data_IF_873104709924
#
_entry.id   IF_873104709924
#
_cell.length_a   1.000
_cell.length_b   1.000
_cell.length_c   1.000
_cell.angle_alpha   90.00
_cell.angle_beta   90.00
_cell.angle_gamma   90.00
#
_symmetry.space_group_name_H-M   'P 1'
#
loop_
_entity.id
_entity.type
_entity.pdbx_description
1 polymer ?
#
# COMPACT_ATOMS: atom_id res chain seq x y z
N UNK A 1 22.42 9.88 2.61
CA UNK A 1 21.24 9.02 2.54
C UNK A 1 20.58 9.22 1.38
N UNK A 2 20.09 8.29 0.63
CA UNK A 2 19.61 8.01 -0.91
C UNK A 2 18.08 8.15 -1.16
N UNK A 3 17.78 9.20 -0.86
CA UNK A 3 16.37 9.63 -0.66
C UNK A 3 15.11 9.17 -1.99
N UNK A 4 16.01 9.70 -3.14
CA UNK A 4 15.38 8.92 -4.79
C UNK A 4 15.25 7.68 -4.82
N UNK A 5 16.34 6.71 -3.63
CA UNK A 5 16.69 4.96 -3.99
C UNK A 5 15.28 4.69 -3.13
N UNK A 6 15.04 4.76 -1.56
CA UNK A 6 13.86 4.73 -0.64
C UNK A 6 12.90 4.87 -1.32
N UNK A 7 12.68 6.31 -2.33
CA UNK A 7 10.99 6.44 -2.56
C UNK A 7 10.94 5.64 -3.58
N UNK A 8 11.77 4.96 -4.65
CA UNK A 8 11.81 4.02 -5.74
C UNK A 8 11.25 2.70 -5.34
N UNK A 9 12.29 2.14 -4.11
CA UNK A 9 12.08 0.70 -3.21
C UNK A 9 10.52 1.04 -2.66
N UNK A 10 9.93 1.92 -1.90
CA UNK A 10 8.65 2.36 -1.46
C UNK A 10 7.52 2.45 -2.29
N UNK A 11 7.27 2.91 -3.53
CA UNK A 11 6.95 2.71 -4.49
C UNK A 11 6.57 1.49 -5.41
N UNK A 12 7.57 0.56 -5.53
CA UNK A 12 7.41 -0.38 -6.07
C UNK A 12 7.18 -1.26 -5.32
N UNK A 13 7.11 -1.41 -3.55
CA UNK A 13 6.06 -1.87 -3.01
C UNK A 13 5.00 -1.42 -2.84
N UNK A 14 4.49 -0.48 -2.76
CA UNK A 14 2.81 -0.28 -2.95
C UNK A 14 2.27 -0.60 -4.26
N UNK A 15 2.97 -0.59 -5.45
CA UNK A 15 2.43 -0.88 -6.48
C UNK A 15 2.03 -2.68 -6.61
N UNK A 16 2.81 -3.81 -5.66
CA UNK A 16 3.11 -4.93 -5.51
C UNK A 16 1.46 -5.06 -4.59
N UNK A 17 1.41 -4.34 -3.63
CA UNK A 17 0.20 -3.93 -2.72
C UNK A 17 -0.99 -4.28 -3.79
N UNK A 18 -0.87 -2.82 -4.26
CA UNK A 18 -2.45 -2.78 -5.39
C UNK A 18 -2.53 -3.69 -6.40
N UNK A 19 -1.45 -4.48 -6.50
CA UNK A 19 -1.88 -5.94 -7.78
C UNK A 19 -2.03 -6.62 -6.01
N UNK A 20 -1.94 -6.91 -5.41
CA UNK A 20 -2.35 -7.87 -4.24
C UNK A 20 -4.45 -7.46 -3.61
N UNK A 21 -4.62 -5.97 -3.82
CA UNK A 21 -5.81 -5.89 -3.93
C UNK A 21 -6.78 -6.57 -4.97
N UNK A 22 -6.43 -7.10 -6.21
CA UNK A 22 -6.70 -7.39 -6.92
C UNK A 22 -7.51 -8.49 -6.54
N UNK A 23 -7.04 -9.42 -6.41
CA UNK A 23 -8.15 -10.70 -5.22
C UNK A 23 -8.65 -10.61 -4.61
N UNK A 24 -9.34 -9.42 -3.66
CA UNK A 24 -10.08 -9.18 -3.03
C UNK A 24 -11.43 -8.97 -4.08
N UNK A 25 -11.23 -8.61 -5.41
CA UNK A 25 -11.86 -7.55 -6.31
C UNK A 25 -12.22 -8.95 -6.88
N UNK A 26 -11.77 -10.41 -7.21
CA UNK A 26 -11.65 -11.77 -8.09
C UNK A 26 -13.13 -12.20 -6.98
N UNK A 27 -12.69 -12.28 -5.85
CA UNK A 27 -13.77 -12.58 -4.77
C UNK A 27 -14.98 -12.22 -4.93
N UNK A 28 -14.93 -10.73 -4.46
CA UNK A 28 -16.10 -9.77 -5.12
C UNK A 28 -17.03 -9.67 -5.90
N UNK A 29 -16.17 -10.28 -7.04
CA UNK A 29 -16.80 -10.64 -8.40
C UNK A 29 -17.38 -12.28 -8.50
N UNK A 30 -16.66 -13.39 -7.86
CA UNK A 30 -17.52 -14.57 -8.03
C UNK A 30 -18.46 -14.75 -6.90
N UNK A 31 -18.78 -14.26 -5.73
CA UNK A 31 -19.65 -13.72 -4.71
C UNK A 31 -20.78 -12.91 -4.91
N UNK A 32 -20.32 -12.50 -6.07
CA UNK A 32 -21.95 -11.62 -7.12
C UNK A 32 -21.76 -10.40 -5.83
N UNK A 33 -20.73 -9.72 -5.02
CA UNK A 33 -20.61 -8.89 -4.32
C UNK A 33 -19.77 -7.08 -5.13
N UNK A 34 -20.76 -7.37 -6.37
CA UNK A 34 -20.44 -5.84 -6.84
C UNK A 34 -20.07 -4.54 -6.53
N UNK A 35 -20.75 -4.04 -5.29
CA UNK A 35 -20.99 -3.09 -4.38
C UNK A 35 -19.23 -2.72 -3.71
N UNK A 36 -18.44 -4.04 -3.42
CA UNK A 36 -17.25 -3.95 -2.43
C UNK A 36 -16.28 -3.68 -3.69
N UNK A 37 -16.25 -3.82 -4.85
CA UNK A 37 -15.21 -3.52 -5.92
C UNK A 37 -14.79 -2.10 -6.15
N UNK A 38 -15.89 -0.83 -5.83
CA UNK A 38 -14.96 0.29 -5.83
C UNK A 38 -13.93 0.87 -4.21
N UNK A 39 -14.66 0.05 -3.13
CA UNK A 39 -13.79 0.29 -2.47
C UNK A 39 -11.98 -0.19 -2.93
N UNK A 40 -12.08 -0.94 -3.22
CA UNK A 40 -10.68 -1.75 -3.90
C UNK A 40 -10.20 -1.12 -4.93
N UNK A 41 -10.76 -0.63 -5.84
CA UNK A 41 -10.33 0.06 -6.79
C UNK A 41 -10.06 1.07 -6.83
N UNK A 42 -10.78 2.00 -5.78
CA UNK A 42 -10.09 3.50 -5.37
C UNK A 42 -8.83 3.63 -4.93
N UNK A 43 -8.59 2.92 -3.87
CA UNK A 43 -6.95 2.74 -3.55
C UNK A 43 -6.56 1.73 -3.99
N UNK A 44 -6.17 1.36 -5.05
CA UNK A 44 -5.56 1.01 -6.20
C UNK A 44 -5.23 1.59 -7.02
N UNK A 45 -5.60 2.97 -7.82
CA UNK A 45 -5.72 4.30 -8.57
C UNK A 45 -5.24 4.89 -7.58
N UNK A 46 -5.50 5.25 -6.73
CA UNK A 46 -4.61 5.66 -5.41
C UNK A 46 -3.06 5.79 -5.78
N UNK A 47 -2.87 4.14 -5.28
CA UNK A 47 -1.41 3.98 -4.84
C UNK A 47 -0.56 4.04 -6.51
N UNK A 48 -1.40 3.67 -7.63
CA UNK A 48 -0.65 3.95 -9.18
C UNK A 48 -0.34 5.19 -8.98
N UNK A 49 -1.45 6.13 -8.94
CA UNK A 49 -1.22 7.36 -9.39
C UNK A 49 -0.47 8.15 -8.69
N UNK A 50 0.38 7.76 -7.61
CA UNK A 50 1.65 7.96 -6.15
C UNK A 50 2.84 7.53 -6.87
N UNK A 51 3.02 6.64 -7.21
CA UNK A 51 3.79 5.29 -7.30
C UNK A 51 4.31 5.26 -8.29
N UNK A 52 3.85 5.67 -9.91
CA UNK A 52 4.06 5.38 -10.97
C UNK A 52 4.95 6.70 -11.05
N UNK A 53 4.41 7.75 -11.04
CA UNK A 53 6.09 9.11 -11.03
C UNK A 53 6.93 9.47 -10.50
N UNK A 54 6.69 8.43 -9.14
CA UNK A 54 7.99 8.26 -7.90
C UNK A 54 9.02 7.42 -8.81
N UNK A 55 8.43 6.58 -9.27
CA UNK A 55 9.77 5.25 -10.24
C UNK A 55 10.05 5.89 -11.13
N UNK A 56 9.42 7.01 -12.23
CA UNK A 56 10.01 7.72 -13.36
C UNK A 56 10.98 8.38 -12.85
N UNK A 57 10.63 9.31 -12.18
CA UNK A 57 11.78 10.21 -11.77
C UNK A 57 12.79 9.61 -10.79
N UNK A 58 12.56 8.81 -10.06
CA UNK A 58 13.87 8.07 -9.33
C UNK A 58 14.72 6.68 -10.50
N UNK A 59 14.14 6.53 -11.54
CA UNK A 59 15.17 5.49 -12.37
C UNK A 59 15.96 5.52 -12.52
N UNK A 60 16.98 6.96 -12.28
CA UNK A 60 18.12 7.06 -12.50
C UNK A 60 18.65 7.02 -11.27
N UNK A 61 18.59 6.96 -10.26
CA UNK A 61 18.78 6.47 -9.05
C UNK A 61 19.57 5.02 -8.20
N UNK A 62 20.95 4.87 -9.02
CA UNK A 62 21.56 3.57 -8.99
C UNK A 62 22.68 3.11 -7.84
N UNK A 63 22.36 3.96 -6.76
CA UNK A 63 23.39 3.84 -5.33
C UNK A 63 23.09 2.70 -4.63
N UNK A 64 24.11 2.18 -4.19
CA UNK A 64 23.77 1.16 -2.72
C UNK A 64 22.96 1.68 -1.39
N UNK A 65 21.92 1.17 -1.08
CA UNK A 65 21.18 1.09 0.15
C UNK A 65 22.19 0.98 1.13
N UNK A 66 22.49 2.48 1.97
CA UNK A 66 23.31 2.08 3.79
C UNK A 66 22.94 1.77 4.44
N UNK A 67 23.24 1.55 5.37
CA UNK A 67 22.66 1.02 6.74
C UNK A 67 21.45 1.74 6.96
N UNK A 68 21.34 3.44 6.87
CA UNK A 68 20.16 4.55 7.47
C UNK A 68 19.27 4.42 6.59
N UNK A 69 19.91 4.53 5.14
CA UNK A 69 18.33 4.29 4.03
C UNK A 69 17.23 3.10 4.72
N UNK A 70 18.54 2.07 4.89
CA UNK A 70 17.34 0.56 5.42
C UNK A 70 16.62 0.79 6.36
N UNK A 71 17.07 1.31 7.29
CA UNK A 71 16.66 1.63 8.41
C UNK A 71 14.61 2.43 8.44
N UNK A 72 15.22 3.29 7.34
CA UNK A 72 14.13 4.34 7.02
C UNK A 72 13.22 3.62 6.28
N UNK A 73 13.46 3.24 4.98
CA UNK A 73 12.96 2.03 4.34
C UNK A 73 12.10 1.12 5.02
N UNK A 74 12.43 0.16 5.69
CA UNK A 74 11.41 0.01 6.74
C UNK A 74 10.42 0.36 7.33
N UNK A 75 10.92 1.31 8.22
CA UNK A 75 9.98 2.00 9.09
C UNK A 75 8.58 2.84 8.26
N UNK A 76 9.54 3.27 7.38
CA UNK A 76 8.01 3.57 5.71
C UNK A 76 7.47 2.83 5.34
N UNK A 77 7.99 1.99 4.99
CA UNK A 77 7.01 1.07 4.55
C UNK A 77 5.81 0.34 5.25
N UNK A 78 6.06 -0.15 6.78
CA UNK A 78 5.21 -0.77 7.73
C UNK A 78 4.01 0.51 7.77
N UNK A 79 4.62 2.09 7.79
CA UNK A 79 3.53 2.69 7.90
C UNK A 79 2.74 3.34 7.19
N UNK A 80 3.29 3.02 5.97
CA UNK A 80 2.55 3.29 4.10
C UNK A 80 1.46 2.31 4.19
N UNK A 81 2.15 0.81 4.30
CA UNK A 81 1.01 -0.21 3.84
C UNK A 81 0.12 -0.13 4.76
N UNK A 82 0.36 -0.30 5.72
CA UNK A 82 -1.33 -0.09 7.04
C UNK A 82 -2.02 1.08 6.24
N UNK A 83 -1.44 1.99 6.24
CA UNK A 83 -2.03 3.24 5.61
C UNK A 83 -3.11 2.90 3.92
N UNK A 84 -2.45 2.77 3.33
CA UNK A 84 -3.05 1.91 1.54
C UNK A 84 -3.81 0.76 2.38
N UNK A 85 -3.28 -0.34 3.14
CA UNK A 85 -3.80 -1.27 3.62
C UNK A 85 -5.45 -0.97 3.94
N UNK A 86 -5.26 -0.08 5.06
CA UNK A 86 -6.52 -0.13 5.71
C UNK A 86 -7.86 1.23 5.06
N UNK A 87 -7.67 1.75 3.61
CA UNK A 87 -8.90 2.04 2.74
C UNK A 87 -9.36 1.53 2.39
N UNK A 88 -9.66 -0.12 1.69
CA UNK A 88 -10.70 -1.04 1.47
C UNK A 88 -11.50 -0.43 3.11
N UNK A 89 -10.95 -1.11 3.74
CA UNK A 89 -12.29 -1.35 5.38
C UNK A 89 -12.66 0.00 5.70
N UNK A 90 -12.11 1.27 5.20
CA UNK A 90 -12.65 2.52 6.11
C UNK A 90 -14.14 2.71 4.78
N UNK A 91 -13.39 2.39 3.72
CA UNK A 91 -14.16 3.52 2.09
C UNK A 91 -15.34 2.34 2.59
N UNK A 92 -15.16 1.09 2.60
CA UNK A 92 -16.63 0.02 2.89
C UNK A 92 -17.98 0.75 4.21
N UNK A 93 -16.86 1.18 5.10
CA UNK A 93 -17.37 1.52 6.43
C UNK A 93 -17.66 0.01 7.29
N UNK A 94 -16.82 -1.00 6.55
CA UNK A 94 -16.51 -1.68 7.37
C UNK A 94 -15.82 -1.92 8.56
N UNK A 95 -14.96 -0.69 8.96
CA UNK A 95 -14.64 -0.32 9.94
C UNK A 95 -14.33 1.07 9.87
N UNK A 96 -15.53 2.22 10.19
CA UNK A 96 -15.79 3.41 10.02
C UNK A 96 -14.80 4.73 10.63
N UNK A 97 -13.85 3.84 11.28
CA UNK A 97 -13.18 4.47 11.67
C UNK A 97 -11.62 4.79 11.71
N UNK A 98 -10.89 5.33 10.89
CA UNK A 98 -9.71 5.56 9.96
C UNK A 98 -8.34 4.56 11.35
N UNK A 99 -8.04 5.29 12.40
CA UNK A 99 -7.66 4.77 13.13
C UNK A 99 -7.87 3.25 13.30
N UNK A 100 -8.77 2.91 14.02
CA UNK A 100 -9.39 1.12 14.07
C UNK A 100 -9.24 0.58 13.07
N UNK A 101 -9.27 1.02 11.96
CA UNK A 101 -8.56 0.67 10.16
C UNK A 101 -6.86 0.28 10.13
N UNK A 102 -7.03 1.87 10.28
CA UNK A 102 -4.93 1.67 10.28
C UNK A 102 -4.69 0.20 11.33
N UNK A 103 -5.22 0.31 12.66
CA UNK A 103 -4.98 -1.14 13.78
C UNK A 103 -5.23 -2.38 13.04
N UNK A 104 -5.97 -2.65 12.29
CA UNK A 104 -6.47 -3.90 11.94
C UNK A 104 -5.69 -4.02 11.00
N UNK A 105 -5.38 -3.29 9.94
CA UNK A 105 -4.75 -3.65 8.92
C UNK A 105 -2.71 -3.76 9.13
N UNK A 106 -2.69 -2.58 10.01
CA UNK A 106 -1.01 -2.78 11.01
C UNK A 106 -0.91 -4.58 11.98
N UNK A 107 -1.48 -4.86 12.62
CA UNK A 107 -2.12 -6.23 12.89
C UNK A 107 -1.85 -6.82 11.81
N UNK A 108 -2.82 -7.08 11.12
CA UNK A 108 -2.71 -7.92 9.95
C UNK A 108 -1.39 -8.06 9.24
N UNK A 109 -0.72 -7.34 8.76
CA UNK A 109 0.67 -7.24 8.15
C UNK A 109 1.56 -7.75 9.11
N UNK A 110 1.34 -7.47 10.13
CA UNK A 110 2.74 -7.31 11.24
C UNK A 110 2.04 -9.08 11.88
N UNK A 111 1.21 -9.63 11.92
CA UNK A 111 0.83 -11.70 12.74
C UNK A 111 0.92 -11.27 13.66
N UNK A 112 0.15 -9.98 14.33
CA UNK A 112 -0.34 -9.47 15.69
C UNK A 112 -1.25 -10.52 16.25
N UNK A 113 -2.39 -10.28 15.09
CA UNK A 113 -3.95 -10.79 15.27
C UNK A 113 -5.00 -9.48 14.97
#
# INVERSE_FOLDING_TARGET
MHIGLILRVLAILFIIISFFMIFPIIFALYYHEMQMIPHFIVPIIMILVISLPIILLTRKSVRTLSTRDGFLLVSLSWIFSALFGALPLYFSASIPHLTDAFFEIMSGFTTTG
#
